data_IF_038295391551
#
_entry.id   IF_038295391551
#
_cell.length_a   1.000
_cell.length_b   1.000
_cell.length_c   1.000
_cell.angle_alpha   90.00
_cell.angle_beta   90.00
_cell.angle_gamma   90.00
#
_symmetry.space_group_name_H-M   'P 1'
#
loop_
_entity.id
_entity.type
_entity.pdbx_description
1 polymer ?
#
# COMPACT_ATOMS: atom_id res chain seq x y z
N UNK A 1 7.10 22.18 16.09
CA UNK A 1 7.08 21.07 16.26
C UNK A 1 6.38 20.46 16.89
N UNK A 2 6.05 21.03 18.28
CA UNK A 2 5.15 20.77 19.75
C UNK A 2 4.08 19.97 19.21
N UNK A 3 3.16 21.14 18.56
CA UNK A 3 2.07 20.04 18.07
C UNK A 3 1.75 19.31 16.94
N UNK A 4 2.20 19.01 16.10
CA UNK A 4 2.67 18.16 15.20
C UNK A 4 3.08 16.60 15.72
N UNK A 5 3.88 16.76 17.23
CA UNK A 5 4.15 15.98 18.39
C UNK A 5 2.97 15.12 19.03
N UNK A 6 2.23 16.00 19.26
CA UNK A 6 1.10 15.65 20.28
C UNK A 6 -0.31 15.51 19.05
N UNK A 7 -0.60 15.90 17.77
CA UNK A 7 -1.55 15.06 16.72
C UNK A 7 -0.83 14.33 16.61
N UNK A 8 0.42 13.97 16.28
CA UNK A 8 1.14 12.22 15.86
C UNK A 8 0.71 11.45 16.77
N UNK A 9 0.69 11.49 18.66
CA UNK A 9 0.83 11.10 19.41
C UNK A 9 -0.91 10.27 19.69
N UNK A 10 -1.81 11.59 19.53
CA UNK A 10 -3.27 11.52 19.53
C UNK A 10 -3.88 10.98 18.72
N UNK A 11 -3.29 10.85 17.42
CA UNK A 11 -3.87 10.01 16.35
C UNK A 11 -3.13 8.59 16.66
N UNK A 12 -2.14 8.49 16.85
CA UNK A 12 -1.58 6.95 17.21
C UNK A 12 -2.07 6.75 18.54
N UNK A 13 -2.79 7.40 19.37
CA UNK A 13 -3.34 6.37 20.67
C UNK A 13 -5.24 6.79 20.34
N UNK A 14 -5.61 7.40 20.14
CA UNK A 14 -6.87 6.79 19.30
C UNK A 14 -6.96 5.44 18.55
N UNK A 15 -6.08 5.62 17.61
CA UNK A 15 -6.54 4.03 16.60
C UNK A 15 -5.58 3.14 18.05
N UNK A 16 -4.62 3.31 18.28
CA UNK A 16 -4.39 1.73 19.01
C UNK A 16 -5.77 1.32 19.92
N UNK A 17 -6.60 2.61 20.99
CA UNK A 17 -7.51 2.26 21.36
C UNK A 17 -8.92 2.06 20.69
N UNK A 18 -9.06 2.43 19.95
CA UNK A 18 -10.05 1.95 18.47
C UNK A 18 -10.05 0.29 17.71
N UNK A 19 -8.21 -0.05 18.34
CA UNK A 19 -7.96 -1.54 17.55
C UNK A 19 -8.79 -2.31 18.47
N UNK A 20 -8.61 -1.98 20.09
CA UNK A 20 -9.32 -3.14 21.08
C UNK A 20 -10.91 -3.13 20.80
N UNK A 21 -11.28 -4.93 21.07
CA UNK A 21 -12.56 -5.55 20.79
C UNK A 21 -13.39 -5.26 21.87
N UNK A 22 -13.96 -3.83 22.25
CA UNK A 22 -15.31 -3.09 23.46
C UNK A 22 -16.15 -4.56 22.98
N UNK A 23 -16.68 -4.48 24.44
CA UNK A 23 -18.08 -5.17 24.64
C UNK A 23 -18.93 -4.14 24.46
N UNK A 24 -18.43 -2.99 24.69
CA UNK A 24 -19.76 -1.82 24.82
C UNK A 24 -19.53 -0.67 23.58
N UNK A 25 -20.20 -0.72 22.50
CA UNK A 25 -20.04 -0.51 21.12
C UNK A 25 -19.76 0.90 21.22
N UNK A 26 -20.56 1.98 22.31
CA UNK A 26 -20.41 3.21 22.60
C UNK A 26 -18.61 3.48 22.90
N UNK A 27 -17.89 2.67 23.61
CA UNK A 27 -16.81 2.92 23.64
C UNK A 27 -15.81 3.02 22.49
N UNK A 28 -16.16 2.06 21.42
CA UNK A 28 -15.88 1.27 20.26
C UNK A 28 -15.91 2.58 19.14
N UNK A 29 -17.55 3.28 19.07
CA UNK A 29 -17.61 4.89 18.34
C UNK A 29 -16.93 6.06 18.57
N UNK A 30 -16.66 5.89 19.99
CA UNK A 30 -16.21 7.24 20.45
C UNK A 30 -14.73 7.33 20.31
N UNK A 31 -13.96 6.14 20.03
CA UNK A 31 -12.67 5.97 20.41
C UNK A 31 -12.55 5.90 18.74
N UNK A 32 -12.95 5.60 17.67
CA UNK A 32 -13.00 5.44 16.09
C UNK A 32 -13.51 7.25 15.76
N UNK A 33 -14.64 7.89 16.65
CA UNK A 33 -14.27 9.02 16.29
C UNK A 33 -13.42 10.13 16.47
N UNK A 34 -12.42 9.89 18.05
CA UNK A 34 -11.50 10.63 17.93
C UNK A 34 -10.24 10.26 17.16
N UNK A 35 -10.31 8.91 16.37
CA UNK A 35 -9.40 8.52 15.37
C UNK A 35 -9.69 9.74 14.65
N UNK A 36 -10.85 9.71 14.17
CA UNK A 36 -11.03 10.20 12.63
C UNK A 36 -10.60 11.97 12.72
N UNK A 37 -11.14 12.35 13.85
CA UNK A 37 -10.69 13.89 14.78
C UNK A 37 -9.39 13.82 14.53
N UNK A 38 -8.60 13.41 15.28
CA UNK A 38 -7.29 13.55 15.42
C UNK A 38 -6.10 13.00 14.30
N UNK A 39 -7.12 12.42 13.19
CA UNK A 39 -6.61 12.21 11.87
C UNK A 39 -6.67 13.40 11.09
N UNK A 40 -7.72 14.00 11.46
CA UNK A 40 -8.43 15.47 9.94
C UNK A 40 -7.44 16.38 10.94
N UNK A 41 -7.10 17.15 12.24
CA UNK A 41 -6.33 17.87 12.89
C UNK A 41 -4.60 17.84 12.53
N UNK A 42 -4.16 16.00 12.66
CA UNK A 42 -2.97 15.81 11.67
C UNK A 42 -2.82 16.23 10.21
N UNK A 43 -3.86 15.96 9.65
CA UNK A 43 -4.00 16.21 8.18
C UNK A 43 -4.00 17.60 8.02
N UNK A 44 -4.15 18.64 8.49
CA UNK A 44 -4.57 20.33 8.82
C UNK A 44 -2.67 20.79 9.22
N UNK A 45 -2.12 20.20 10.02
CA UNK A 45 -1.21 20.42 10.32
C UNK A 45 0.09 20.31 9.43
N UNK A 46 0.25 19.02 8.92
CA UNK A 46 0.72 18.43 7.48
C UNK A 46 0.21 19.22 5.80
N UNK A 47 1.43 19.95 5.89
CA UNK A 47 0.98 20.28 4.68
C UNK A 47 1.70 19.46 3.47
N UNK A 48 1.12 19.44 2.12
CA UNK A 48 1.00 18.40 1.32
C UNK A 48 2.81 18.46 0.32
N UNK A 49 2.86 19.64 0.30
CA UNK A 49 4.22 20.25 -0.15
C UNK A 49 5.59 19.22 0.24
N UNK A 50 5.03 18.95 1.42
CA UNK A 50 6.39 18.34 2.24
C UNK A 50 6.45 16.98 2.08
N UNK A 51 5.42 16.57 1.11
CA UNK A 51 5.66 15.20 0.86
C UNK A 51 6.62 14.51 -0.11
N UNK A 52 7.51 13.67 0.05
CA UNK A 52 8.53 12.82 -0.65
C UNK A 52 8.35 13.04 -2.19
N UNK A 53 7.15 12.40 -2.49
CA UNK A 53 6.71 12.21 -4.13
C UNK A 53 5.46 13.84 -4.28
N UNK A 54 5.33 14.57 -4.10
CA UNK A 54 4.82 15.68 -4.34
C UNK A 54 5.06 16.21 -5.46
N UNK A 55 6.47 16.79 -5.35
CA UNK A 55 6.97 17.15 -6.97
C UNK A 55 6.95 16.41 -7.80
N UNK A 56 7.30 15.06 -7.80
CA UNK A 56 7.04 13.86 -8.98
C UNK A 56 5.88 14.33 -9.54
N UNK A 57 4.52 14.32 -8.54
CA UNK A 57 2.91 14.47 -8.97
C UNK A 57 3.05 15.61 -9.75
N UNK A 58 3.82 16.54 -9.02
CA UNK A 58 2.92 18.15 -9.17
C UNK A 58 3.68 18.35 -11.06
N UNK A 59 4.72 17.39 -10.92
CA UNK A 59 5.29 18.12 -12.10
C UNK A 59 5.50 16.92 -13.27
N UNK A 60 4.00 15.96 -13.09
CA UNK A 60 3.80 14.84 -13.63
C UNK A 60 3.15 15.04 -15.18
N UNK A 61 3.66 14.67 -16.29
CA UNK A 61 3.31 14.71 -17.86
C UNK A 61 1.57 14.49 -18.09
N UNK A 62 1.39 13.18 -16.67
CA UNK A 62 0.21 12.64 -17.17
C UNK A 62 -0.90 13.06 -17.23
N UNK A 63 -1.52 14.21 -16.71
CA UNK A 63 -2.64 15.14 -16.93
C UNK A 63 -2.76 15.73 -17.96
N UNK A 64 -2.16 15.18 -19.03
CA UNK A 64 -2.49 15.42 -20.25
C UNK A 64 -3.89 14.94 -20.78
N UNK A 65 -4.42 15.31 -21.39
CA UNK A 65 -5.39 14.65 -22.07
C UNK A 65 -4.89 13.28 -22.93
N UNK A 66 -5.53 12.53 -23.11
CA UNK A 66 -4.92 10.83 -23.63
C UNK A 66 -5.23 10.99 -25.14
N UNK A 67 -4.52 10.59 -26.14
CA UNK A 67 -4.71 10.79 -27.16
C UNK A 67 -5.40 9.33 -27.85
N UNK A 68 -5.56 8.77 -27.06
CA UNK A 68 -6.21 7.23 -27.43
C UNK A 68 -6.63 6.51 -26.10
N UNK A 69 -7.41 5.29 -26.32
CA UNK A 69 -7.62 4.28 -25.33
C UNK A 69 -6.43 3.62 -24.75
N UNK A 70 -5.30 3.41 -25.69
CA UNK A 70 -4.23 2.75 -24.97
C UNK A 70 -3.16 3.80 -24.45
N UNK A 71 -3.38 4.97 -24.50
CA UNK A 71 -2.46 5.77 -23.87
C UNK A 71 -3.44 6.17 -22.84
N UNK A 72 -4.47 5.89 -22.61
CA UNK A 72 -5.37 6.52 -21.36
C UNK A 72 -4.99 5.47 -20.29
N UNK A 73 -5.45 4.00 -20.98
CA UNK A 73 -4.52 2.94 -19.99
C UNK A 73 -3.78 2.87 -19.22
N UNK A 74 -2.36 3.49 -20.24
CA UNK A 74 -0.78 3.24 -19.61
C UNK A 74 -0.64 4.67 -18.62
N UNK A 75 -1.46 5.70 -19.00
CA UNK A 75 -1.75 6.95 -18.20
C UNK A 75 -2.44 7.30 -16.89
N UNK A 76 -2.39 5.74 -16.15
CA UNK A 76 -3.14 5.89 -15.32
C UNK A 76 -4.50 6.33 -14.93
N UNK A 77 -5.61 5.99 -15.52
CA UNK A 77 -6.93 6.48 -15.49
C UNK A 77 -7.47 7.22 -14.58
N UNK A 78 -7.20 6.39 -13.47
CA UNK A 78 -7.82 6.95 -12.17
C UNK A 78 -7.19 8.25 -11.74
N UNK A 79 -5.84 8.18 -11.71
CA UNK A 79 -5.43 9.82 -11.38
C UNK A 79 -5.86 10.85 -12.37
N UNK A 80 -5.92 10.51 -13.81
CA UNK A 80 -6.50 11.77 -14.32
C UNK A 80 -8.01 12.30 -13.98
N UNK A 81 -8.41 11.04 -14.06
CA UNK A 81 -10.14 11.20 -13.57
C UNK A 81 -10.26 11.87 -12.57
N UNK A 82 -9.36 11.60 -11.68
CA UNK A 82 -9.05 12.35 -10.01
C UNK A 82 -9.21 14.20 -10.71
N UNK A 83 -7.80 14.11 -10.91
CA UNK A 83 -7.44 15.64 -11.73
C UNK A 83 -8.60 15.76 -12.14
N UNK A 84 -9.34 15.48 -13.42
CA UNK A 84 -10.07 15.87 -13.92
C UNK A 84 -11.65 16.50 -13.67
N UNK A 85 -11.67 15.89 -12.44
CA UNK A 85 -13.01 16.00 -11.51
C UNK A 85 -12.88 17.37 -11.20
N UNK A 86 -11.78 17.57 -10.05
CA UNK A 86 -11.19 18.67 -9.79
C UNK A 86 -10.93 19.92 -10.33
N UNK A 87 -10.73 19.94 -11.24
CA UNK A 87 -9.89 20.72 -12.32
C UNK A 87 -11.37 21.36 -13.14
N UNK A 88 -12.03 20.69 -12.98
CA UNK A 88 -13.37 21.25 -13.26
C UNK A 88 -13.92 22.16 -12.76
N UNK A 89 -13.57 22.70 -11.70
CA UNK A 89 -14.50 23.06 -10.31
C UNK A 89 -13.37 24.50 -9.97
N UNK A 90 -11.61 23.79 -10.54
CA UNK A 90 -10.62 24.81 -9.87
C UNK A 90 -9.88 24.87 -10.79
N UNK A 91 -9.31 26.24 -10.76
CA UNK A 91 -8.54 26.45 -12.04
C UNK A 91 -7.15 26.55 -11.75
N UNK A 92 -6.81 26.99 -10.38
CA UNK A 92 -4.94 26.69 -9.85
C UNK A 92 -4.71 25.40 -9.73
N UNK A 93 -4.16 24.90 -9.92
CA UNK A 93 -2.97 23.52 -10.00
C UNK A 93 -2.87 22.73 -8.79
N UNK A 94 -2.06 24.37 -7.96
CA UNK A 94 -1.51 23.97 -6.94
C UNK A 94 -3.12 23.11 -5.89
N UNK A 95 -3.92 24.31 -6.20
CA UNK A 95 -5.52 24.07 -5.23
C UNK A 95 -5.76 22.35 -5.58
N UNK A 96 -6.19 22.20 -6.77
CA UNK A 96 -6.13 20.71 -7.30
C UNK A 96 -5.56 19.41 -6.97
N UNK A 97 -4.79 19.95 -6.59
CA UNK A 97 -3.56 18.84 -6.29
C UNK A 97 -3.96 18.75 -4.76
N UNK A 98 -3.99 20.24 -3.77
CA UNK A 98 -4.63 20.19 -2.49
C UNK A 98 -5.55 18.73 -2.24
N UNK A 99 -6.72 19.74 -3.03
CA UNK A 99 -7.74 18.46 -3.50
C UNK A 99 -7.73 17.10 -3.85
N UNK A 100 -7.01 16.80 -4.61
CA UNK A 100 -6.40 15.27 -4.56
C UNK A 100 -5.77 14.93 -3.23
N UNK A 101 -5.14 15.07 -2.89
CA UNK A 101 -4.73 14.33 -1.53
C UNK A 101 -5.82 14.67 -0.49
N UNK A 102 -6.61 15.26 -0.67
CA UNK A 102 -7.57 15.21 0.53
C UNK A 102 -8.57 13.95 0.16
N UNK A 103 -8.92 13.76 -1.17
CA UNK A 103 -9.79 12.79 -1.33
C UNK A 103 -9.23 11.90 -1.06
N UNK A 104 -7.53 11.47 -1.72
CA UNK A 104 -7.38 10.35 -0.92
C UNK A 104 -6.86 10.11 0.40
N UNK A 105 -6.80 11.10 1.17
CA UNK A 105 -7.03 11.21 2.90
C UNK A 105 -8.08 10.42 2.99
N UNK A 106 -9.17 10.70 2.48
CA UNK A 106 -10.58 10.60 2.55
C UNK A 106 -10.56 8.89 2.84
N UNK A 107 -10.18 8.59 1.77
CA UNK A 107 -10.03 6.76 1.04
C UNK A 107 -9.34 6.15 2.18
N UNK A 108 -8.45 7.14 2.40
CA UNK A 108 -7.37 5.99 3.38
C UNK A 108 -8.15 5.86 4.70
N UNK A 109 -8.27 7.48 4.96
CA UNK A 109 -8.92 7.38 6.85
C UNK A 109 -10.23 6.28 6.79
N UNK A 110 -11.10 6.05 5.86
CA UNK A 110 -12.30 5.32 6.04
C UNK A 110 -11.67 3.62 5.69
N UNK A 111 -10.83 3.54 5.13
CA UNK A 111 -10.58 2.10 4.84
C UNK A 111 -9.72 1.55 6.24
N UNK A 112 -8.52 2.35 7.21
CA UNK A 112 -8.36 1.86 8.24
C UNK A 112 -9.50 2.24 9.46
N UNK A 113 -10.78 2.95 9.23
CA UNK A 113 -12.18 2.79 10.33
C UNK A 113 -12.45 1.19 9.25
N UNK A 114 -12.65 1.07 8.51
CA UNK A 114 -13.00 -0.79 7.86
C UNK A 114 -12.15 -0.98 8.15
N UNK A 115 -11.18 -1.29 9.17
CA UNK A 115 -9.99 -2.00 9.51
C UNK A 115 -10.47 -2.08 10.73
N UNK A 116 -10.60 -1.25 11.59
CA UNK A 116 -11.22 -1.50 13.31
C UNK A 116 -11.92 -1.74 13.17
N UNK A 117 -13.07 -1.97 12.21
CA UNK A 117 -14.62 -1.96 12.61
C UNK A 117 -14.25 -3.72 12.64
N UNK A 118 -13.37 -4.84 12.18
CA UNK A 118 -12.84 -6.24 11.99
C UNK A 118 -12.97 -6.59 13.12
N UNK A 119 -14.13 -7.38 13.70
CA UNK A 119 -13.34 -8.38 15.05
C UNK A 119 -12.07 -9.22 14.79
N UNK A 120 -13.00 -9.88 13.77
CA UNK A 120 -11.73 -11.04 13.17
C UNK A 120 -10.60 -10.97 13.00
N UNK A 121 -9.86 -9.41 12.84
CA UNK A 121 -8.68 -9.56 12.81
C UNK A 121 -8.12 -8.73 14.33
N UNK A 122 -7.05 -9.20 14.26
CA UNK A 122 -6.46 -9.37 15.39
C UNK A 122 -5.78 -7.74 15.85
N UNK A 123 -5.68 -7.11 16.98
CA UNK A 123 -5.24 -5.93 17.34
C UNK A 123 -4.06 -5.51 16.91
N UNK A 124 -3.21 -6.22 17.34
CA UNK A 124 -1.97 -6.33 16.65
C UNK A 124 -1.06 -6.58 15.03
N UNK A 125 -2.15 -6.60 14.62
CA UNK A 125 -2.24 -6.68 12.59
C UNK A 125 -2.48 -5.36 12.46
N UNK A 126 -4.16 -5.17 12.94
CA UNK A 126 -4.08 -3.47 12.48
C UNK A 126 -3.39 -2.60 12.79
N UNK A 127 -2.86 -2.84 14.20
CA UNK A 127 -1.42 -1.59 14.53
C UNK A 127 -0.19 -1.68 13.22
N UNK A 128 0.46 -2.68 13.56
CA UNK A 128 1.10 -2.93 12.10
C UNK A 128 0.93 -2.38 10.66
N UNK A 129 -0.52 -2.63 10.42
CA UNK A 129 -0.82 -2.13 9.36
C UNK A 129 -0.90 -0.72 9.13
N UNK A 130 -1.59 -0.02 10.29
CA UNK A 130 -1.16 1.40 10.35
C UNK A 130 -0.27 2.22 10.89
N UNK A 131 0.40 1.14 11.69
CA UNK A 131 2.05 2.31 11.82
C UNK A 131 2.87 1.92 10.22
N UNK A 132 2.82 0.82 9.39
CA UNK A 132 3.37 1.15 8.19
C UNK A 132 2.77 1.57 7.11
N UNK A 133 1.07 1.69 7.32
CA UNK A 133 0.71 2.19 5.87
C UNK A 133 0.12 3.38 5.56
N UNK A 134 -0.45 3.42 6.81
CA UNK A 134 -1.51 5.07 7.61
C UNK A 134 -0.45 6.27 6.58
N UNK A 135 0.40 6.70 7.25
CA UNK A 135 1.13 7.72 6.29
C UNK A 135 1.23 7.52 4.63
N UNK A 136 1.53 6.58 4.46
CA UNK A 136 1.83 5.83 2.76
C UNK A 136 0.78 6.35 2.34
N UNK A 137 -0.25 5.85 2.56
CA UNK A 137 -1.67 5.85 1.90
C UNK A 137 -2.30 7.14 2.19
N UNK A 138 -2.01 7.96 3.27
CA UNK A 138 -3.31 8.99 3.58
C UNK A 138 -2.70 10.25 3.08
N UNK A 139 -0.74 10.51 2.71
CA UNK A 139 -0.55 11.57 3.41
C UNK A 139 0.29 11.62 1.21
N UNK A 140 0.95 10.46 0.99
CA UNK A 140 2.14 10.10 0.38
C UNK A 140 1.74 9.86 -1.06
N UNK A 141 0.57 8.18 -1.49
CA UNK A 141 0.85 8.17 -2.87
C UNK A 141 -0.88 7.40 -3.22
N UNK A 142 -0.79 9.14 -4.16
CA UNK A 142 -2.25 9.70 -4.94
C UNK A 142 -2.21 8.12 -5.67
N UNK A 143 -1.48 7.67 -6.38
CA UNK A 143 -1.24 6.67 -7.43
C UNK A 143 -2.30 5.19 -7.37
N UNK A 144 -1.03 4.31 -6.46
CA UNK A 144 -0.98 3.22 -6.25
C UNK A 144 -2.12 2.89 -4.94
N UNK A 145 -2.74 4.09 -3.97
CA UNK A 145 -2.86 3.58 -2.34
C UNK A 145 -4.52 3.03 -2.60
N UNK A 146 -5.41 3.22 -3.41
CA UNK A 146 -6.57 2.85 -3.73
C UNK A 146 -6.37 1.77 -4.04
N UNK A 147 -5.33 1.53 -4.91
CA UNK A 147 -4.96 0.00 -5.92
C UNK A 147 -5.00 -1.04 -4.40
N UNK A 148 -4.04 -0.57 -3.79
CA UNK A 148 -3.57 -1.45 -2.48
C UNK A 148 -4.46 -1.49 -1.45
N UNK A 149 -5.45 -0.29 -1.11
CA UNK A 149 -6.43 -0.94 -0.31
C UNK A 149 -7.39 -1.91 -0.88
N UNK A 150 -8.04 -1.75 -1.87
CA UNK A 150 -8.70 -2.83 -2.46
C UNK A 150 -8.09 -4.07 -2.69
N UNK A 151 -7.00 -4.08 -2.94
CA UNK A 151 -6.20 -5.55 -2.57
C UNK A 151 -6.47 -5.99 -1.18
N UNK A 152 -6.13 -5.71 -0.42
CA UNK A 152 -6.35 -5.32 1.27
C UNK A 152 -7.52 -6.27 1.62
N UNK A 153 -8.46 -5.29 1.14
CA UNK A 153 -10.03 -5.97 1.16
C UNK A 153 -10.29 -6.90 0.32
N UNK A 154 -10.08 -7.55 -0.63
CA UNK A 154 -10.27 -8.38 -1.60
C UNK A 154 -9.10 -9.97 -0.57
N UNK A 155 -8.33 -9.42 -0.40
CA UNK A 155 -7.53 -10.34 0.36
C UNK A 155 -8.15 -11.47 1.74
N UNK A 156 -8.83 -10.07 2.37
CA UNK A 156 -9.59 -9.88 3.51
C UNK A 156 -10.89 -10.66 3.28
N UNK A 157 -11.97 -10.17 2.38
CA UNK A 157 -12.68 -11.66 2.15
C UNK A 157 -13.18 -12.45 1.36
N UNK A 158 -12.02 -12.40 0.25
CA UNK A 158 -11.48 -14.05 -0.23
C UNK A 158 -11.52 -14.97 0.66
N UNK A 159 -10.07 -14.81 1.61
CA UNK A 159 -9.60 -15.84 3.00
C UNK A 159 -11.20 -16.13 3.60
N UNK A 160 -12.17 -15.04 3.99
CA UNK A 160 -13.60 -15.78 4.54
C UNK A 160 -14.41 -16.33 3.56
N UNK A 161 -14.07 -16.79 2.21
CA UNK A 161 -14.77 -17.41 1.32
C UNK A 161 -15.70 -16.81 0.93
N UNK A 162 -15.85 -15.08 0.65
CA UNK A 162 -16.61 -13.82 0.34
C UNK A 162 -16.27 -13.27 -0.97
N UNK A 163 -17.15 -13.21 -1.89
CA UNK A 163 -16.70 -12.49 -3.36
C UNK A 163 -16.53 -11.07 -3.14
N UNK A 164 -15.39 -10.58 -3.62
CA UNK A 164 -15.09 -8.99 -4.07
C UNK A 164 -14.81 -8.68 -5.33
N UNK A 165 -15.73 -8.59 -5.84
CA UNK A 165 -15.73 -8.27 -7.19
C UNK A 165 -15.14 -6.69 -7.58
N UNK A 166 -14.69 -5.91 -6.82
CA UNK A 166 -14.52 -4.54 -6.73
C UNK A 166 -12.83 -5.04 -7.34
N UNK A 167 -12.06 -6.01 -6.91
CA UNK A 167 -10.77 -5.86 -7.17
C UNK A 167 -10.37 -5.78 -8.48
N UNK A 168 -11.46 -6.03 -9.22
CA UNK A 168 -11.39 -6.50 -10.94
C UNK A 168 -11.47 -4.88 -11.37
N UNK A 169 -11.42 -3.41 -10.69
CA UNK A 169 -11.34 -2.30 -11.05
C UNK A 169 -9.62 -2.08 -11.16
N UNK A 170 -8.84 -2.61 -10.24
CA UNK A 170 -7.58 -2.25 -9.91
C UNK A 170 -6.78 -1.65 -11.07
N UNK A 171 -6.96 -2.43 -12.59
CA UNK A 171 -5.89 -2.23 -13.42
C UNK A 171 -6.31 -0.88 -14.16
N UNK A 172 -7.44 -0.14 -13.79
CA UNK A 172 -7.54 1.20 -14.42
C UNK A 172 -7.47 2.12 -13.07
N UNK A 173 -6.83 1.55 -11.79
CA UNK A 173 -5.84 2.68 -10.99
C UNK A 173 -4.60 2.32 -11.32
N UNK A 174 -3.83 1.31 -10.93
CA UNK A 174 -2.84 0.82 -11.10
C UNK A 174 -2.12 -0.53 -12.21
N UNK A 175 -1.92 -0.29 -13.41
CA UNK A 175 -1.52 -1.37 -14.55
C UNK A 175 -0.31 -2.70 -13.78
N UNK A 176 0.23 -2.79 -12.34
CA UNK A 176 0.85 -2.95 -12.01
C UNK A 176 -0.13 -4.22 -10.94
N UNK A 177 -0.97 -3.81 -10.66
CA UNK A 177 -2.21 -4.89 -10.21
C UNK A 177 -2.94 -5.62 -10.60
N UNK A 178 -1.89 -5.65 -12.43
CA UNK A 178 -2.85 -6.71 -13.05
C UNK A 178 -2.42 -8.67 -12.61
N UNK A 179 -1.24 -8.29 -12.07
CA UNK A 179 -0.24 -9.32 -12.28
C UNK A 179 -1.11 -10.33 -10.73
N UNK A 180 -1.17 -9.17 -9.88
CA UNK A 180 -2.29 -9.70 -8.47
C UNK A 180 -3.39 -10.37 -9.02
N UNK A 181 -3.82 -9.87 -10.08
CA UNK A 181 -5.18 -10.30 -10.28
C UNK A 181 -5.14 -11.54 -10.42
N UNK A 182 -4.20 -12.43 -11.00
CA UNK A 182 -4.45 -13.74 -11.17
C UNK A 182 -5.27 -14.27 -10.35
N UNK A 183 -4.83 -14.33 -8.69
CA UNK A 183 -5.03 -14.47 -7.05
C UNK A 183 -6.42 -14.72 -7.22
N UNK A 184 -7.48 -13.64 -8.16
CA UNK A 184 -9.17 -13.74 -8.31
C UNK A 184 -9.63 -15.73 -8.64
N UNK A 185 -8.83 -15.69 -9.44
CA UNK A 185 -8.73 -17.70 -9.81
C UNK A 185 -8.16 -18.24 -8.85
N UNK A 186 -7.85 -17.74 -7.43
CA UNK A 186 -7.21 -18.77 -6.49
C UNK A 186 -8.14 -20.00 -5.74
N UNK A 187 -9.41 -20.54 -6.05
CA UNK A 187 -10.09 -21.52 -5.60
C UNK A 187 -9.90 -22.43 -6.73
N UNK A 188 -9.36 -22.37 -7.90
CA UNK A 188 -9.64 -23.12 -9.13
C UNK A 188 -8.38 -24.54 -9.09
N UNK A 189 -8.67 -25.76 -9.13
CA UNK A 189 -7.69 -26.76 -8.71
C UNK A 189 -6.65 -26.60 -9.69
N UNK A 190 -6.69 -26.12 -10.81
CA UNK A 190 -5.30 -25.60 -11.72
C UNK A 190 -5.16 -24.49 -11.59
N UNK A 191 -5.11 -23.83 -10.50
CA UNK A 191 -4.66 -22.54 -10.20
C UNK A 191 -2.89 -22.31 -10.47
N UNK A 192 -2.29 -23.39 -9.94
CA UNK A 192 -0.86 -23.06 -9.81
C UNK A 192 -0.37 -23.36 -11.52
N UNK A 193 -0.82 -24.73 -12.44
CA UNK A 193 -1.10 -24.69 -13.36
C UNK A 193 -0.99 -23.17 -14.37
N UNK A 194 -2.53 -22.76 -14.01
CA UNK A 194 -2.60 -21.20 -14.82
C UNK A 194 -1.47 -20.22 -14.66
N UNK A 195 -1.04 -20.30 -13.11
CA UNK A 195 0.08 -19.18 -13.13
C UNK A 195 1.27 -19.75 -13.49
N UNK A 196 1.60 -20.71 -13.62
CA UNK A 196 2.77 -21.13 -14.32
C UNK A 196 3.01 -21.09 -15.87
N UNK A 197 1.65 -21.34 -16.71
CA UNK A 197 1.60 -20.93 -18.16
C UNK A 197 1.06 -19.39 -18.13
N UNK A 198 0.78 -18.75 -16.96
CA UNK A 198 0.94 -17.45 -17.55
C UNK A 198 2.08 -16.66 -17.59
N UNK A 199 3.22 -17.35 -16.64
CA UNK A 199 4.33 -16.43 -16.45
C UNK A 199 5.07 -17.01 -17.99
N UNK A 200 4.89 -18.16 -18.13
CA UNK A 200 5.49 -19.18 -19.64
C UNK A 200 5.21 -18.54 -20.83
N UNK A 201 3.64 -17.96 -20.71
CA UNK A 201 3.28 -17.12 -22.06
C UNK A 201 3.94 -15.81 -21.78
N UNK A 202 3.94 -14.48 -20.88
CA UNK A 202 4.75 -13.40 -20.76
C UNK A 202 5.95 -13.83 -21.17
N UNK A 203 6.78 -14.76 -20.33
CA UNK A 203 8.09 -14.73 -20.54
C UNK A 203 8.07 -15.26 -22.68
N UNK A 204 7.66 -15.87 -23.12
CA UNK A 204 7.93 -15.98 -24.26
C UNK A 204 6.65 -14.86 -25.20
N UNK A 205 5.94 -14.37 -24.92
CA UNK A 205 5.50 -12.49 -25.50
C UNK A 205 6.84 -12.19 -25.88
N UNK A 206 7.14 -11.77 -24.33
CA UNK A 206 8.34 -10.91 -24.01
C UNK A 206 9.58 -11.15 -25.37
N UNK A 207 9.94 -12.47 -25.23
CA UNK A 207 10.79 -13.01 -26.25
C UNK A 207 10.60 -12.46 -27.67
N UNK A 208 8.98 -12.67 -27.86
CA UNK A 208 9.00 -12.90 -29.37
C UNK A 208 8.70 -11.57 -29.76
N UNK A 209 8.28 -10.71 -28.73
CA UNK A 209 8.06 -9.29 -29.15
C UNK A 209 9.30 -8.29 -28.93
N UNK A 210 10.43 -8.96 -27.88
CA UNK A 210 11.63 -8.02 -27.57
C UNK A 210 11.82 -6.93 -29.75
N UNK A 211 12.27 -7.60 -30.48
CA UNK A 211 12.74 -7.29 -31.74
C UNK A 211 11.90 -6.14 -32.15
N UNK A 212 10.57 -6.65 -32.07
CA UNK A 212 9.90 -5.41 -32.96
C UNK A 212 9.62 -3.79 -31.72
N UNK A 213 9.57 -4.43 -30.39
CA UNK A 213 9.47 -3.69 -29.21
C UNK A 213 11.12 -2.54 -29.15
N UNK A 214 12.38 -3.18 -29.25
CA UNK A 214 13.26 -2.66 -29.57
C UNK A 214 13.31 -1.33 -30.45
N UNK A 215 12.25 -1.27 -31.48
CA UNK A 215 11.99 -0.53 -32.93
C UNK A 215 11.68 0.65 -32.20
N UNK A 216 10.52 0.31 -30.64
CA UNK A 216 9.60 1.63 -30.38
C UNK A 216 10.60 2.65 -29.56
N UNK A 217 10.68 3.58 -29.94
CA UNK A 217 11.14 4.73 -29.01
C UNK A 217 10.89 4.66 -27.77
N UNK A 218 9.35 4.64 -27.80
CA UNK A 218 8.70 4.68 -26.53
C UNK A 218 9.29 3.59 -25.65
N UNK A 219 10.11 2.66 -25.91
CA UNK A 219 10.06 1.30 -25.37
C UNK A 219 11.37 1.25 -25.21
N UNK A 220 12.63 2.15 -25.47
CA UNK A 220 13.84 2.58 -25.01
C UNK A 220 13.88 3.59 -23.69
N UNK A 221 12.77 4.21 -23.57
CA UNK A 221 12.20 4.86 -22.65
C UNK A 221 12.37 4.23 -21.09
N UNK A 222 11.75 2.91 -21.87
CA UNK A 222 11.15 2.19 -20.65
C UNK A 222 12.81 1.10 -19.77
N UNK A 223 12.98 1.23 -21.17
CA UNK A 223 14.33 0.72 -20.98
C UNK A 223 15.17 1.42 -19.94
N UNK A 224 15.35 2.39 -20.40
CA UNK A 224 16.37 3.12 -19.81
C UNK A 224 15.67 3.66 -18.66
N UNK A 225 14.71 3.52 -17.90
CA UNK A 225 14.72 4.49 -16.59
C UNK A 225 14.69 2.30 -15.90
N UNK A 226 14.53 1.78 -16.58
CA UNK A 226 15.11 0.20 -15.95
C UNK A 226 16.37 0.05 -15.11
N UNK A 227 17.21 1.18 -16.45
CA UNK A 227 18.83 0.63 -16.76
C UNK A 227 19.34 1.92 -15.43
N UNK A 228 18.44 3.26 -15.27
CA UNK A 228 18.92 4.15 -14.54
C UNK A 228 18.46 3.81 -12.98
N UNK A 229 17.26 3.01 -12.63
CA UNK A 229 16.97 2.34 -11.43
C UNK A 229 17.53 1.00 -10.88
N UNK A 230 19.08 0.58 -11.97
CA UNK A 230 19.83 -0.31 -11.98
C UNK A 230 20.85 0.32 -11.21
N UNK A 231 21.13 1.43 -11.32
CA UNK A 231 22.69 2.02 -11.57
C UNK A 231 22.95 2.72 -10.50
N UNK A 232 21.80 3.28 -9.30
CA UNK A 232 21.57 4.29 -8.44
C UNK A 232 21.79 3.43 -7.69
N UNK A 233 22.31 2.06 -7.36
CA UNK A 233 21.87 1.68 -6.18
C UNK A 233 23.00 0.87 -5.24
N UNK A 234 23.57 1.71 -4.51
CA UNK A 234 24.50 1.15 -3.51
C UNK A 234 23.84 1.31 -2.09
N UNK A 235 23.87 2.81 -1.64
CA UNK A 235 23.33 2.91 -0.60
C UNK A 235 21.71 2.31 0.19
N UNK A 236 20.69 2.87 -0.82
CA UNK A 236 19.34 2.34 -1.64
C UNK A 236 19.32 0.74 -1.69
N UNK A 237 20.20 0.24 -1.87
CA UNK A 237 20.12 -1.47 -1.72
C UNK A 237 20.36 -1.90 -0.49
N UNK A 238 20.71 -1.60 0.58
CA UNK A 238 20.87 -2.17 1.65
C UNK A 238 19.67 -2.04 2.69
N UNK A 239 18.89 -1.10 2.66
CA UNK A 239 17.33 -0.94 3.21
C UNK A 239 16.71 -1.82 2.48
N UNK A 240 16.57 -1.83 1.44
CA UNK A 240 16.15 -3.13 0.51
C UNK A 240 16.24 -4.12 0.81
N UNK A 241 17.51 -4.51 0.96
CA UNK A 241 18.04 -6.14 1.24
C UNK A 241 17.45 -6.10 2.63
N UNK A 242 17.39 -5.53 3.41
CA UNK A 242 17.41 -5.41 5.08
C UNK A 242 15.84 -5.82 5.24
N UNK A 243 15.12 -5.36 4.31
CA UNK A 243 13.42 -5.32 3.92
C UNK A 243 13.27 -6.54 3.44
N UNK A 244 13.85 -6.90 2.47
CA UNK A 244 13.48 -8.28 1.69
C UNK A 244 13.79 -9.24 2.52
N UNK A 245 15.16 -9.57 3.38
CA UNK A 245 15.12 -10.78 4.64
C UNK A 245 14.08 -10.32 5.72
N UNK A 246 13.76 -9.32 5.81
CA UNK A 246 12.29 -8.82 6.93
C UNK A 246 11.43 -10.07 6.08
N UNK A 247 10.76 -9.55 5.25
CA UNK A 247 9.52 -10.64 4.64
C UNK A 247 9.89 -12.14 4.66
N UNK A 248 10.85 -12.29 4.01
CA UNK A 248 11.26 -13.51 3.79
C UNK A 248 11.37 -14.30 4.95
N UNK A 249 12.06 -13.95 5.97
CA UNK A 249 11.70 -14.38 7.39
C UNK A 249 10.08 -14.32 7.95
N UNK A 250 9.57 -13.36 7.98
CA UNK A 250 8.20 -13.69 8.21
C UNK A 250 7.63 -14.47 7.89
N UNK A 251 8.04 -14.33 6.24
CA UNK A 251 7.13 -15.97 5.75
C UNK A 251 7.67 -17.06 5.59
N UNK A 252 8.79 -17.23 6.07
CA UNK A 252 9.07 -18.67 6.45
C UNK A 252 9.18 -18.92 7.87
N UNK A 253 8.89 -17.85 9.06
CA UNK A 253 8.32 -18.63 10.52
C UNK A 253 7.02 -18.51 10.11
N UNK A 254 6.19 -17.91 9.40
CA UNK A 254 4.60 -18.75 8.71
C UNK A 254 4.88 -19.95 8.13
N UNK A 255 5.52 -20.54 7.43
CA UNK A 255 5.56 -21.47 6.73
C UNK A 255 5.83 -22.82 7.91
N UNK A 256 6.62 -22.46 8.93
CA UNK A 256 6.92 -23.52 10.01
C UNK A 256 5.80 -23.32 10.92
N UNK A 257 5.20 -22.13 11.31
CA UNK A 257 3.86 -22.27 12.16
C UNK A 257 2.56 -22.87 11.63
N UNK A 258 2.53 -22.68 10.43
CA UNK A 258 1.32 -22.73 9.84
C UNK A 258 1.22 -23.69 8.45
N UNK A 259 2.19 -24.02 8.53
CA UNK A 259 2.27 -25.21 7.83
C UNK A 259 1.52 -25.30 6.24
N UNK A 260 0.71 -26.26 6.14
CA UNK A 260 -0.12 -26.33 4.44
C UNK A 260 -0.96 -24.84 4.85
N UNK A 261 -1.63 -24.28 5.14
CA UNK A 261 -2.27 -22.82 5.32
C UNK A 261 -1.52 -21.98 4.65
N UNK A 262 0.15 -22.33 4.49
CA UNK A 262 0.66 -20.87 4.07
C UNK A 262 0.74 -21.22 2.35
N UNK A 263 0.59 -22.44 2.06
CA UNK A 263 0.54 -22.94 0.45
C UNK A 263 -0.44 -22.35 0.15
N UNK A 264 -1.71 -21.31 0.31
CA UNK A 264 -3.13 -21.25 0.38
C UNK A 264 -2.40 -20.27 -1.10
N UNK A 265 -3.10 -20.19 -2.12
CA UNK A 265 -2.79 -18.64 -3.43
C UNK A 265 -2.19 -17.89 -3.16
N UNK A 266 -3.38 -16.88 -1.83
CA UNK A 266 -3.54 -15.64 -1.52
C UNK A 266 -2.30 -15.36 -0.85
N UNK A 267 -1.52 -16.31 -0.29
CA UNK A 267 -0.11 -15.89 0.13
C UNK A 267 0.97 -16.21 -0.34
N UNK A 268 1.17 -17.13 -1.32
CA UNK A 268 1.78 -17.70 -1.97
C UNK A 268 2.44 -16.69 -3.21
N UNK A 269 1.45 -16.29 -3.86
CA UNK A 269 1.15 -15.30 -5.32
C UNK A 269 1.98 -14.20 -4.68
N UNK A 270 1.43 -13.22 -4.10
CA UNK A 270 2.19 -11.82 -3.89
C UNK A 270 3.49 -12.74 -3.21
N UNK A 271 3.63 -13.39 -2.90
CA UNK A 271 5.12 -13.83 -2.13
C UNK A 271 6.28 -14.07 -3.20
N UNK A 272 5.86 -14.72 -3.81
CA UNK A 272 6.54 -15.30 -5.55
C UNK A 272 6.40 -13.82 -6.15
N UNK A 273 5.70 -13.12 -6.52
CA UNK A 273 5.89 -11.99 -7.21
C UNK A 273 7.16 -10.95 -6.81
N UNK A 274 6.66 -10.66 -5.23
CA UNK A 274 7.51 -10.03 -4.24
C UNK A 274 9.33 -10.19 -4.57
N UNK A 275 9.22 -11.74 -4.50
CA UNK A 275 10.61 -12.57 -4.64
C UNK A 275 11.36 -11.70 -6.27
N UNK A 276 10.44 -12.11 -7.26
CA UNK A 276 10.80 -11.91 -8.78
C UNK A 276 11.27 -11.02 -8.70
N UNK A 277 10.10 -10.01 -8.16
CA UNK A 277 10.18 -8.38 -8.38
C UNK A 277 11.79 -8.13 -7.56
N UNK A 278 11.99 -8.47 -6.42
CA UNK A 278 13.21 -8.02 -5.96
C UNK A 278 14.36 -8.42 -6.83
N UNK A 279 14.60 -9.48 -7.32
CA UNK A 279 15.75 -9.87 -8.29
C UNK A 279 15.69 -9.30 -9.81
N UNK A 280 14.26 -8.69 -10.07
CA UNK A 280 14.31 -7.72 -11.58
C UNK A 280 15.18 -6.43 -10.65
N UNK A 281 14.06 -5.73 -9.66
CA UNK A 281 14.96 -4.16 -9.14
C UNK A 281 14.23 -4.34 -7.50
N UNK A 282 15.37 -3.73 -6.41
CA UNK A 282 14.56 -3.81 -5.27
C UNK A 282 14.10 -2.89 -5.13
N UNK A 283 13.77 -1.57 -5.81
CA UNK A 283 12.30 -0.66 -5.56
C UNK A 283 11.04 -1.24 -6.15
N UNK A 284 11.10 -2.02 -7.21
CA UNK A 284 9.87 -2.60 -7.88
C UNK A 284 9.21 -3.76 -6.50
N UNK A 285 10.33 -4.56 -5.76
CA UNK A 285 9.75 -5.29 -4.94
C UNK A 285 9.21 -4.66 -3.31
N UNK A 286 9.76 -3.26 -3.30
CA UNK A 286 9.46 -2.24 -2.21
C UNK A 286 7.85 -1.73 -2.19
N UNK A 287 7.76 -1.76 -3.78
CA UNK A 287 6.10 -1.13 -4.10
C UNK A 287 5.47 -2.67 -4.00
N UNK A 288 6.26 -3.45 -4.31
CA UNK A 288 4.94 -5.05 -4.14
C UNK A 288 5.10 -5.53 -2.41
N UNK A 289 5.65 -5.00 -1.93
CA UNK A 289 5.89 -5.06 -0.31
C UNK A 289 4.02 -5.10 0.18
N UNK A 290 3.23 -4.05 0.33
CA UNK A 290 2.16 -3.97 0.82
C UNK A 290 1.15 -5.30 0.62
N UNK A 291 0.97 -6.20 -0.63
CA UNK A 291 0.48 -7.03 -1.33
C UNK A 291 0.71 -8.25 -0.15
N UNK A 292 1.97 -8.56 -0.19
CA UNK A 292 2.62 -9.63 0.52
C UNK A 292 2.35 -9.25 1.83
N UNK A 293 2.37 -8.28 2.72
CA UNK A 293 2.13 -7.85 4.44
C UNK A 293 0.57 -8.06 4.29
N UNK A 294 -0.42 -7.54 3.30
CA UNK A 294 -1.99 -7.42 3.36
C UNK A 294 -2.13 -8.98 3.49
N UNK A 295 -1.89 -10.05 2.18
CA UNK A 295 -1.99 -10.74 2.68
C UNK A 295 -1.97 -11.83 3.38
N UNK A 296 -0.74 -11.93 4.03
CA UNK A 296 -0.07 -11.99 5.30
C UNK A 296 -1.48 -11.53 6.87
N UNK A 297 -0.98 -10.64 6.87
CA UNK A 297 -1.56 -10.18 7.76
C UNK A 297 -3.43 -10.50 8.04
N UNK A 298 -3.71 -10.41 7.09
CA UNK A 298 -5.50 -10.03 6.63
C UNK A 298 -5.60 -11.71 6.87
N UNK A 299 -4.95 -12.65 6.10
CA UNK A 299 -5.29 -14.12 6.12
C UNK A 299 -5.62 -14.57 7.48
N UNK A 300 -6.66 -15.86 7.69
CA UNK A 300 -7.10 -16.12 8.90
C UNK A 300 -6.64 -16.92 9.66
N UNK A 301 -5.65 -16.95 10.12
CA UNK A 301 -4.84 -18.06 10.83
C UNK A 301 -5.05 -18.34 12.04
N UNK A 302 -5.54 -19.86 12.64
CA UNK A 302 -5.98 -19.97 13.89
C UNK A 302 -5.09 -19.31 14.55
N UNK A 303 -5.08 -19.28 16.00
CA UNK A 303 -4.30 -18.46 16.65
C UNK A 303 -3.91 -19.69 17.84
N UNK A 304 -2.52 -19.90 16.93
CA UNK A 304 -1.87 -21.16 17.68
C UNK A 304 -1.36 -20.36 19.31
N UNK A 305 -1.28 -19.24 19.10
CA UNK A 305 -1.26 -18.48 20.58
C UNK A 305 -2.35 -18.06 21.32
N UNK A 306 -2.20 -18.54 22.59
CA UNK A 306 -3.24 -18.84 23.68
C UNK A 306 -3.60 -17.16 23.98
N UNK A 307 -4.96 -17.20 24.43
CA UNK A 307 -5.11 -15.86 24.70
C UNK A 307 -4.89 -15.15 25.59
N UNK A 308 -4.17 -15.28 26.22
CA UNK A 308 -3.06 -14.45 27.44
C UNK A 308 -2.13 -14.29 27.02
N UNK A 309 -1.24 -14.76 25.75
CA UNK A 309 -0.26 -14.54 25.21
C UNK A 309 -0.50 -13.55 24.28
N UNK A 310 -1.68 -13.86 23.39
CA UNK A 310 -2.07 -12.52 22.64
C UNK A 310 -2.37 -11.41 22.87
N UNK A 311 -3.27 -11.22 24.41
CA UNK A 311 -3.47 -9.99 25.38
C UNK A 311 -2.34 -9.33 25.28
N UNK A 312 -1.19 -10.12 25.68
CA UNK A 312 0.07 -9.15 25.86
C UNK A 312 0.94 -8.90 24.48
N UNK A 313 0.93 -9.42 23.72
CA UNK A 313 1.41 -9.19 22.26
C UNK A 313 0.20 -8.11 22.03
N UNK A 314 -0.74 -7.87 21.66
CA UNK A 314 -1.80 -6.56 21.37
C UNK A 314 -1.06 -5.36 22.49
N UNK A 315 -0.94 -5.80 23.47
CA UNK A 315 -1.00 -4.51 24.41
C UNK A 315 0.44 -3.28 24.30
N UNK A 316 1.70 -4.55 23.59
CA UNK A 316 2.83 -4.28 23.54
C UNK A 316 2.97 -3.65 22.45
N UNK A 317 1.78 -3.89 21.52
CA UNK A 317 2.20 -2.25 20.08
C UNK A 317 2.03 -1.02 20.17
N UNK A 318 1.96 -0.34 21.49
CA UNK A 318 1.82 0.36 21.96
C UNK A 318 3.52 1.23 21.64
N UNK A 319 4.37 0.15 21.89
CA UNK A 319 5.70 0.61 21.44
C UNK A 319 5.99 0.62 20.18
N UNK A 320 5.08 0.46 19.41
CA UNK A 320 4.82 0.95 17.50
C UNK A 320 5.06 2.09 17.71
N UNK A 321 4.70 3.47 18.51
CA UNK A 321 4.98 4.68 18.37
C UNK A 321 6.18 4.88 17.76
N UNK A 322 7.23 4.93 18.08
CA UNK A 322 8.48 5.22 17.52
C UNK A 322 8.77 4.85 15.95
N UNK A 323 8.05 3.88 15.69
CA UNK A 323 8.05 3.17 14.06
C UNK A 323 7.24 4.42 13.78
N UNK A 324 5.69 4.69 13.81
CA UNK A 324 4.36 5.49 13.21
C UNK A 324 5.45 6.96 13.19
N UNK A 325 6.54 7.78 14.18
CA UNK A 325 6.97 8.09 13.80
C UNK A 325 8.44 8.95 12.88
N UNK A 326 8.90 7.43 12.79
CA UNK A 326 10.03 7.24 12.00
C UNK A 326 9.25 7.06 10.50
N UNK A 327 8.27 6.57 10.06
CA UNK A 327 7.01 6.55 9.21
C UNK A 327 6.78 7.54 8.13
N UNK A 328 6.30 8.56 9.24
CA UNK A 328 6.01 9.69 8.56
C UNK A 328 7.62 10.54 8.59
N UNK A 329 8.84 10.62 9.05
CA UNK A 329 9.97 11.18 8.89
C UNK A 329 10.39 10.73 7.34
N UNK A 330 10.53 9.38 7.14
CA UNK A 330 10.56 8.34 5.57
C UNK A 330 10.02 9.21 4.55
N UNK A 331 8.51 9.18 4.89
CA UNK A 331 7.75 10.02 4.02
C UNK A 331 7.57 11.33 3.31
N UNK A 332 8.33 11.90 4.29
CA UNK A 332 8.33 13.92 4.42
C UNK A 332 9.91 14.15 4.09
N UNK A 333 10.09 15.01 3.19
CA UNK A 333 10.96 16.24 3.35
C UNK A 333 11.53 16.76 4.82
N UNK A 334 12.94 15.77 5.10
CA UNK A 334 13.57 16.13 6.32
C UNK A 334 13.63 17.65 6.66
N UNK A 335 14.35 18.17 5.38
CA UNK A 335 14.82 19.19 5.31
C UNK A 335 14.01 20.81 5.25
N UNK A 336 12.86 20.28 4.67
CA UNK A 336 11.76 21.32 4.45
C UNK A 336 11.08 21.14 6.36
N UNK A 337 11.02 20.16 6.42
CA UNK A 337 9.85 20.19 7.66
C UNK A 337 10.72 20.77 9.00
N UNK A 338 12.13 20.77 9.24
CA UNK A 338 13.17 21.35 10.11
C UNK A 338 12.94 22.98 9.82
N UNK A 339 12.86 23.28 8.71
CA UNK A 339 12.81 24.76 7.92
C UNK A 339 11.04 25.40 8.94
N UNK A 340 10.55 24.73 8.39
CA UNK A 340 8.98 24.96 8.70
C UNK A 340 8.58 24.42 10.13
N UNK A 341 9.12 23.88 10.58
CA UNK A 341 8.59 23.44 12.20
C UNK A 341 9.69 23.88 13.63
N UNK A 342 10.76 24.09 13.23
CA UNK A 342 12.12 24.35 13.98
C UNK A 342 12.55 25.97 14.07
N UNK A 343 11.89 26.62 13.35
CA UNK A 343 11.44 28.41 13.22
C UNK A 343 10.05 28.77 14.29
#
# INVERSE_FOLDING_TARGET
>A
MIILLITLLFTFLSYYFASFDYEDLKWKILSISCFIASSFALRLVLQTNLNNDYLLYYNFQIFHKPYGFLSYLLNEPYLYLVYTLFSYFIDAKETVFQCMYWFNYLIATSFFVWLLIKKDVEMWKKMVLFVCHYFLFAYVVLRNGPSYILFAMYFYYSSRNKKFNWILITPFMHISSCLLLVTYIHKWKYYFFVLFFLFLFIFTFFLLMTPFLLNIGYFNSILSKIATYSQEIKMIKIMHIIYFLFIILLSSMGGVIYKRKMLHPILLTPLLFYVIAFYINPILAHRFSPYVLFSFLLFPFNSVITDQKLKKVNQLTILFFPIFVYTLFNTHTPKLFFQYFMK
#
